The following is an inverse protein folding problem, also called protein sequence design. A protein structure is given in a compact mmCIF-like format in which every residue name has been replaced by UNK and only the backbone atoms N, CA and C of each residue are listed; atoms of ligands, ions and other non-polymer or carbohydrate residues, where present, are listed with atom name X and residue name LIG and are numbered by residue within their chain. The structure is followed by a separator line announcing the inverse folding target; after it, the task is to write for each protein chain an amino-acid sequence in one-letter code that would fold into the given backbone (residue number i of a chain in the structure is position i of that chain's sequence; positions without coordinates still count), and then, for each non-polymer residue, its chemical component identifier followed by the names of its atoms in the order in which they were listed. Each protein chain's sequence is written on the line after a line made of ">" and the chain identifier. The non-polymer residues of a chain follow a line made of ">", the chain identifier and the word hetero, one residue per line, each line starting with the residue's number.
data_IF_730545630267
#
_entry.id   IF_730545630267
#
_cell.length_a   1.000
_cell.length_b   1.000
_cell.length_c   1.000
_cell.angle_alpha   90.00
_cell.angle_beta   90.00
_cell.angle_gamma   90.00
#
_symmetry.space_group_name_H-M   'P 1'
#
loop_
_entity.id
_entity.type
_entity.pdbx_description
1 polymer ?
#
# COMPACT_ATOMS: atom_id res chain seq x y z
N UNK A 1 -22.13 -8.78 -22.05
CA UNK A 1 -22.56 -7.44 -21.74
C UNK A 1 -22.23 -6.63 -20.24
N UNK A 2 -23.25 -7.16 -19.58
CA UNK A 2 -23.72 -6.70 -17.91
C UNK A 2 -22.18 -6.40 -17.27
N UNK A 3 -21.62 -7.66 -17.55
CA UNK A 3 -19.99 -7.37 -16.78
C UNK A 3 -19.53 -6.41 -16.76
N UNK A 4 -18.97 -6.20 -18.73
CA UNK A 4 -18.39 -4.72 -19.18
C UNK A 4 -18.96 -3.25 -18.63
N UNK A 5 -20.17 -3.59 -18.37
CA UNK A 5 -20.65 -2.39 -18.00
C UNK A 5 -20.97 -1.67 -16.54
N UNK A 6 -20.60 -2.68 -16.10
CA UNK A 6 -20.25 -2.86 -14.42
C UNK A 6 -19.34 -2.36 -14.46
N UNK A 7 -17.87 -2.69 -15.23
CA UNK A 7 -16.54 -2.04 -15.42
C UNK A 7 -16.69 -1.05 -15.39
N UNK A 8 -16.79 -0.22 -16.17
CA UNK A 8 -16.89 1.07 -16.69
C UNK A 8 -17.80 2.31 -15.62
N UNK A 9 -18.74 1.21 -14.93
CA UNK A 9 -19.83 2.37 -13.90
C UNK A 9 -18.61 3.23 -12.85
N UNK A 10 -18.98 4.38 -12.79
CA UNK A 10 -18.18 5.58 -11.59
C UNK A 10 -18.52 4.92 -10.43
N UNK A 11 -19.58 4.14 -10.08
CA UNK A 11 -20.21 3.54 -8.95
C UNK A 11 -19.12 2.98 -8.88
N UNK A 12 -18.47 1.82 -9.49
CA UNK A 12 -17.71 0.66 -9.13
C UNK A 12 -16.17 1.06 -9.15
N UNK A 13 -15.58 2.15 -9.75
CA UNK A 13 -14.28 2.81 -9.60
C UNK A 13 -14.56 3.52 -8.39
N UNK A 14 -15.19 4.76 -7.91
CA UNK A 14 -15.13 4.78 -6.43
C UNK A 14 -15.58 4.10 -5.16
N UNK A 15 -15.74 2.84 -5.56
CA UNK A 15 -16.02 1.59 -4.29
C UNK A 15 -14.39 0.94 -4.56
N UNK A 16 -14.21 0.49 -5.58
CA UNK A 16 -12.50 0.06 -5.82
C UNK A 16 -11.51 0.99 -5.26
N UNK A 17 -11.61 2.65 -5.81
CA UNK A 17 -10.81 3.12 -4.67
C UNK A 17 -10.60 3.72 -3.60
N UNK A 18 -11.99 3.94 -3.12
CA UNK A 18 -12.10 4.29 -1.24
C UNK A 18 -12.16 2.43 -0.76
N UNK A 19 -12.02 1.34 -1.22
CA UNK A 19 -11.36 0.06 -0.69
C UNK A 19 -9.93 0.51 -0.37
N UNK A 20 -9.04 0.94 -1.72
CA UNK A 20 -8.02 1.17 -1.33
C UNK A 20 -7.71 2.41 -0.31
N UNK A 21 -8.26 3.11 0.42
CA UNK A 21 -8.32 4.32 1.26
C UNK A 21 -8.06 5.39 0.60
N UNK A 22 -7.95 5.83 -0.87
CA UNK A 22 -7.64 6.75 -1.18
C UNK A 22 -9.60 7.59 -1.73
N UNK A 23 -9.48 8.56 -1.11
CA UNK A 23 -11.44 9.50 -1.68
C UNK A 23 -11.01 9.92 -3.12
N UNK A 24 -12.21 9.19 -3.69
CA UNK A 24 -12.36 9.55 -5.05
C UNK A 24 -12.88 10.50 -5.14
N UNK A 25 -12.28 11.98 -6.46
CA UNK A 25 -12.73 13.03 -6.57
C UNK A 25 -13.24 13.08 -7.67
N UNK A 26 -14.53 13.09 -8.30
CA UNK A 26 -15.08 13.47 -9.26
C UNK A 26 -14.59 14.84 -9.81
N UNK A 27 -14.40 15.99 -9.15
CA UNK A 27 -14.12 16.73 -9.89
C UNK A 27 -12.29 16.71 -10.35
N UNK A 28 -11.55 16.26 -10.46
CA UNK A 28 -10.38 15.29 -10.76
C UNK A 28 -10.59 14.41 -11.71
N UNK A 29 -11.78 13.34 -12.36
CA UNK A 29 -12.03 13.05 -13.06
C UNK A 29 -12.21 13.45 -14.08
N UNK A 30 -13.68 14.65 -13.86
CA UNK A 30 -14.20 15.33 -14.86
C UNK A 30 -13.10 15.95 -15.50
N UNK A 31 -12.30 17.02 -14.81
CA UNK A 31 -11.05 17.72 -15.00
C UNK A 31 -10.42 17.24 -16.22
N UNK A 32 -9.96 15.63 -16.01
CA UNK A 32 -8.94 14.61 -16.48
C UNK A 32 -9.18 14.76 -17.80
N UNK A 33 -11.26 14.25 -17.86
CA UNK A 33 -11.63 14.17 -19.12
C UNK A 33 -11.70 14.99 -20.07
N UNK A 34 -11.97 16.89 -19.30
CA UNK A 34 -11.74 17.46 -20.16
C UNK A 34 -10.31 18.14 -20.66
N UNK A 35 -9.68 17.49 -19.77
CA UNK A 35 -8.03 18.35 -20.17
C UNK A 35 -8.22 17.40 -21.67
N UNK A 36 -8.08 15.90 -21.26
CA UNK A 36 -7.75 14.86 -22.54
C UNK A 36 -8.27 15.32 -23.71
N UNK A 37 -9.96 15.53 -23.91
CA UNK A 37 -10.66 15.81 -25.18
C UNK A 37 -10.36 16.91 -25.70
N UNK A 38 -9.84 17.84 -24.53
CA UNK A 38 -9.31 19.64 -25.67
C UNK A 38 -7.92 19.17 -25.90
N UNK A 39 -7.06 18.40 -25.96
CA UNK A 39 -5.89 18.19 -25.72
C UNK A 39 -6.13 17.67 -27.40
N UNK A 40 -6.97 16.71 -27.61
CA UNK A 40 -7.30 15.56 -28.77
C UNK A 40 -7.94 17.04 -29.86
N UNK A 41 -8.99 17.40 -29.49
CA UNK A 41 -9.11 18.15 -30.19
C UNK A 41 -8.63 19.40 -30.71
N UNK A 42 -7.52 20.04 -29.96
CA UNK A 42 -6.91 20.78 -30.35
C UNK A 42 -5.78 20.30 -31.30
N UNK A 43 -5.02 19.25 -31.09
CA UNK A 43 -3.82 18.22 -32.16
C UNK A 43 -5.07 18.15 -33.24
N UNK A 44 -6.12 17.70 -33.73
CA UNK A 44 -7.01 17.41 -34.66
C UNK A 44 -7.15 18.51 -35.34
N UNK A 45 -7.21 19.42 -34.54
CA UNK A 45 -7.23 20.90 -35.59
C UNK A 45 -5.95 21.57 -36.21
N UNK A 46 -4.64 21.25 -35.27
CA UNK A 46 -3.70 21.48 -36.03
C UNK A 46 -3.25 20.81 -37.24
N UNK A 47 -3.65 19.09 -37.43
CA UNK A 47 -3.54 18.00 -38.01
C UNK A 47 -4.70 18.00 -39.44
N UNK A 48 -5.35 19.17 -38.85
CA UNK A 48 -6.46 19.53 -40.03
C UNK A 48 -7.47 18.08 -40.25
N UNK A 49 -7.33 17.26 -39.07
CA UNK A 49 -7.96 16.23 -39.84
C UNK A 49 -9.69 16.59 -39.40
N UNK A 50 -10.05 15.55 -40.53
CA UNK A 50 -11.94 15.43 -40.85
C UNK A 50 -12.19 15.21 -39.36
N UNK A 51 -13.50 16.01 -39.19
CA UNK A 51 -14.26 15.80 -38.04
C UNK A 51 -14.85 14.33 -37.35
N UNK A 52 -14.97 13.70 -38.17
CA UNK A 52 -15.13 12.39 -38.08
C UNK A 52 -14.10 11.19 -37.65
N UNK A 53 -12.99 11.45 -37.69
CA UNK A 53 -11.72 11.01 -37.15
C UNK A 53 -11.69 11.68 -35.53
N UNK A 54 -11.78 12.76 -35.46
CA UNK A 54 -11.65 13.34 -34.43
C UNK A 54 -12.54 12.91 -33.13
N UNK A 55 -13.78 12.79 -33.98
CA UNK A 55 -14.96 12.25 -32.74
C UNK A 55 -14.52 10.85 -32.44
N UNK A 56 -14.30 10.25 -33.27
CA UNK A 56 -13.64 8.29 -33.21
C UNK A 56 -12.29 8.04 -31.87
N UNK A 57 -11.58 9.04 -32.41
CA UNK A 57 -10.69 9.17 -31.30
C UNK A 57 -11.26 9.68 -29.47
N UNK A 58 -11.90 10.97 -29.48
CA UNK A 58 -12.75 11.09 -28.69
C UNK A 58 -13.11 9.91 -27.74
N UNK A 59 -14.39 9.22 -28.51
CA UNK A 59 -14.57 8.24 -28.18
C UNK A 59 -13.89 6.91 -27.52
N UNK A 60 -12.88 6.57 -28.46
CA UNK A 60 -12.05 5.52 -27.84
C UNK A 60 -11.09 6.10 -26.66
N UNK A 61 -10.73 7.46 -26.41
CA UNK A 61 -10.22 7.95 -25.34
C UNK A 61 -11.00 8.02 -23.78
N UNK A 62 -12.35 7.79 -24.39
CA UNK A 62 -13.31 7.82 -23.04
C UNK A 62 -13.34 6.37 -22.31
N UNK A 63 -13.57 5.50 -23.50
CA UNK A 63 -13.39 4.09 -22.92
C UNK A 63 -12.26 3.78 -22.36
N UNK A 64 -11.15 4.60 -22.37
CA UNK A 64 -9.65 3.89 -22.09
C UNK A 64 -9.41 4.61 -20.65
N UNK A 65 -9.72 5.71 -20.82
CA UNK A 65 -9.20 6.84 -19.36
C UNK A 65 -9.86 6.11 -18.41
N UNK A 66 -11.10 5.27 -18.07
CA UNK A 66 -11.62 4.54 -16.44
C UNK A 66 -10.54 3.38 -16.46
N UNK A 67 -10.05 2.61 -17.66
CA UNK A 67 -8.67 1.58 -16.66
C UNK A 67 -7.54 1.84 -16.81
N UNK A 68 -6.77 3.67 -16.99
CA UNK A 68 -5.93 3.62 -16.94
C UNK A 68 -5.93 4.73 -15.44
N UNK A 69 -6.94 5.16 -14.86
CA UNK A 69 -7.33 6.07 -14.03
C UNK A 69 -7.47 4.74 -12.65
N UNK A 70 -8.16 3.46 -12.93
CA UNK A 70 -7.87 2.26 -12.00
C UNK A 70 -6.38 1.63 -11.80
N UNK A 71 -5.76 1.40 -12.87
CA UNK A 71 -4.43 1.11 -13.16
C UNK A 71 -3.38 1.87 -12.19
N UNK A 72 -3.96 3.25 -12.41
CA UNK A 72 -2.89 4.45 -11.40
C UNK A 72 -3.26 3.88 -10.15
N UNK A 73 -4.47 3.60 -9.54
CA UNK A 73 -5.00 4.26 -8.11
C UNK A 73 -4.54 2.46 -7.84
N UNK A 74 -4.53 1.62 -8.44
CA UNK A 74 -3.92 0.30 -8.01
C UNK A 74 -2.55 -0.06 -7.64
N UNK A 75 -1.85 0.82 -8.44
CA UNK A 75 -0.20 0.90 -8.37
C UNK A 75 0.06 1.64 -7.62
N UNK A 76 -0.55 2.94 -7.22
CA UNK A 76 -0.25 3.64 -6.15
C UNK A 76 -0.48 3.16 -4.50
N UNK A 77 -1.75 2.42 -5.01
CA UNK A 77 -1.70 1.52 -3.56
C UNK A 77 -0.38 0.78 -3.16
N UNK A 78 -0.77 -0.11 -3.91
CA UNK A 78 1.05 -1.25 -4.06
C UNK A 78 1.91 -1.15 -3.89
N UNK A 79 2.06 0.75 -4.49
CA UNK A 79 3.44 0.97 -3.88
C UNK A 79 3.29 1.65 -2.84
N UNK A 80 2.25 2.08 -2.01
CA UNK A 80 2.73 2.56 -0.63
C UNK A 80 2.37 1.43 0.25
N UNK A 81 1.36 0.59 0.06
CA UNK A 81 1.44 -1.34 1.17
C UNK A 81 3.18 -1.36 0.99
N UNK A 82 4.14 -1.50 -0.20
CA UNK A 82 5.09 -1.81 0.07
C UNK A 82 6.19 -0.59 0.39
N UNK A 83 6.02 0.43 0.27
CA UNK A 83 6.68 1.72 1.64
C UNK A 83 6.57 1.28 2.93
N UNK A 84 5.29 1.09 3.02
CA UNK A 84 4.76 0.85 4.58
C UNK A 84 5.33 -0.33 5.26
N UNK A 85 5.62 -1.67 4.68
CA UNK A 85 6.62 -2.52 4.74
C UNK A 85 7.78 -2.52 4.72
N UNK A 86 8.62 -1.87 4.23
CA UNK A 86 10.10 -1.33 4.16
C UNK A 86 10.43 -0.31 5.21
N UNK A 87 9.67 0.39 5.35
CA UNK A 87 9.42 1.32 6.72
C UNK A 87 9.35 0.48 8.14
N UNK A 88 8.47 0.12 8.12
CA UNK A 88 7.98 -1.48 9.08
C UNK A 88 9.35 -2.18 9.17
N UNK A 89 9.70 -2.54 8.08
CA UNK A 89 11.00 -4.22 8.71
C UNK A 89 12.13 -3.59 8.80
N UNK A 90 12.28 -2.17 8.33
CA UNK A 90 13.85 -1.88 8.63
C UNK A 90 13.78 -0.69 10.01
N UNK A 91 12.97 -0.25 10.70
CA UNK A 91 12.30 0.20 11.86
C UNK A 91 12.39 -0.66 12.94
N UNK A 92 11.45 -1.99 12.75
CA UNK A 92 11.28 -2.68 13.74
C UNK A 92 12.97 -3.41 13.87
N UNK A 93 13.46 -3.69 12.96
CA UNK A 93 14.95 -4.07 13.19
C UNK A 93 15.79 -3.22 14.31
N UNK A 94 15.87 -1.83 13.43
CA UNK A 94 16.94 -1.18 14.11
C UNK A 94 16.32 -0.80 15.58
N UNK A 95 15.56 -0.64 15.74
CA UNK A 95 14.76 -0.41 16.94
C UNK A 95 15.25 -1.81 18.38
N UNK A 96 14.56 -3.02 17.59
CA UNK A 96 14.92 -4.48 18.44
C UNK A 96 16.46 -5.04 18.62
N UNK A 97 17.47 -3.85 17.77
CA UNK A 97 19.01 -4.06 17.57
C UNK A 97 19.17 -3.28 19.52
N UNK A 98 18.82 -1.95 18.95
CA UNK A 98 18.66 -1.28 20.50
C UNK A 98 18.62 -1.42 21.54
N UNK A 99 17.32 -1.97 21.44
CA UNK A 99 15.88 -2.73 22.75
C UNK A 99 15.91 -4.53 22.19
N UNK A 100 15.99 -5.41 22.42
CA UNK A 100 15.43 -6.25 22.16
C UNK A 100 14.09 -6.18 23.07
N UNK A 101 13.00 -5.95 22.45
CA UNK A 101 11.79 -5.85 23.70
C UNK A 101 10.61 -5.48 21.94
N UNK A 102 9.98 -6.58 22.10
CA UNK A 102 8.87 -6.14 20.35
C UNK A 102 7.92 -4.92 20.96
N UNK A 103 6.93 -4.72 22.04
CA UNK A 103 6.53 -3.31 22.62
C UNK A 103 7.55 -2.37 21.94
N UNK A 104 8.72 -1.72 22.44
CA UNK A 104 9.42 -0.79 22.31
C UNK A 104 9.60 -0.73 20.98
N UNK A 105 9.87 -1.95 20.03
CA UNK A 105 10.14 -1.71 18.46
C UNK A 105 9.03 -1.30 17.97
N UNK A 106 7.73 -1.78 18.49
CA UNK A 106 6.24 -1.05 17.89
C UNK A 106 5.98 -0.22 17.95
N UNK A 107 6.16 0.54 19.11
CA UNK A 107 6.44 2.01 20.11
C UNK A 107 7.10 2.89 18.86
N UNK A 108 8.21 2.42 18.76
CA UNK A 108 9.21 3.14 17.95
C UNK A 108 8.51 3.42 16.79
N UNK A 109 8.09 2.42 15.84
CA UNK A 109 7.42 2.69 14.55
C UNK A 109 6.22 3.25 14.43
N UNK A 110 5.56 2.83 15.35
CA UNK A 110 4.80 3.97 15.28
C UNK A 110 4.68 5.17 15.73
N UNK A 111 5.90 5.35 16.28
CA UNK A 111 6.20 7.03 16.67
C UNK A 111 6.21 8.11 14.96
N UNK A 112 7.08 6.89 13.88
CA UNK A 112 7.30 7.40 12.47
C UNK A 112 6.32 6.76 11.51
N UNK A 113 5.48 5.98 11.86
CA UNK A 113 4.64 5.50 10.54
C UNK A 113 3.51 6.62 10.73
N UNK A 114 2.86 6.39 9.51
CA UNK A 114 1.26 7.43 9.02
C UNK A 114 0.69 6.27 8.55
N UNK A 115 -0.70 6.68 8.55
CA UNK A 115 -1.66 6.50 7.65
C UNK A 115 -2.01 5.60 7.96
N UNK A 116 -2.23 4.13 7.39
CA UNK A 116 -2.88 2.72 7.48
C UNK A 116 -1.83 2.05 8.69
N UNK A 117 -0.82 1.96 8.03
CA UNK A 117 0.48 1.32 9.22
C UNK A 117 0.32 1.84 10.60
N UNK A 118 0.12 3.11 10.62
CA UNK A 118 -0.35 3.80 11.86
C UNK A 118 -1.25 3.05 12.39
N UNK A 119 -2.38 2.90 12.04
CA UNK A 119 -3.73 2.83 12.69
C UNK A 119 -3.25 0.91 13.13
N UNK A 120 -2.58 0.42 12.23
CA UNK A 120 -2.41 -1.06 12.61
C UNK A 120 -1.21 -1.41 13.53
N UNK A 121 -0.46 -0.15 13.46
CA UNK A 121 0.33 -0.26 14.99
C UNK A 121 -0.10 -0.02 16.62
N UNK A 122 -0.86 0.77 15.94
CA UNK A 122 -1.94 1.53 17.52
C UNK A 122 -2.29 -0.48 17.39
N UNK A 123 -3.00 -0.75 17.09
CA UNK A 123 -3.95 -1.93 17.43
C UNK A 123 -3.33 -3.12 17.93
N UNK A 124 -2.02 -3.49 17.08
CA UNK A 124 -1.10 -4.50 17.68
C UNK A 124 -0.38 -3.71 18.99
N UNK A 125 -0.10 -2.56 19.15
CA UNK A 125 0.25 -1.67 20.86
C UNK A 125 -0.70 -2.38 21.91
N UNK A 126 -2.12 -1.61 21.33
CA UNK A 126 -3.85 -1.72 22.17
C UNK A 126 -3.13 -3.48 22.50
N UNK A 127 -3.02 -4.39 21.68
CA UNK A 127 -3.33 -5.71 21.88
C UNK A 127 -2.24 -6.65 22.94
N UNK A 128 -1.15 -5.73 22.75
CA UNK A 128 0.42 -6.08 24.16
C UNK A 128 -0.25 -5.66 24.93
N UNK A 129 -0.63 -4.60 25.12
CA UNK A 129 -1.32 -4.22 26.34
C UNK A 129 -2.41 -4.78 27.03
N UNK A 130 -3.44 -4.61 26.45
CA UNK A 130 -4.64 -5.38 27.02
C UNK A 130 -4.66 -6.70 26.71
N UNK A 131 -3.83 -7.13 25.73
CA UNK A 131 -4.23 -8.66 25.49
C UNK A 131 -3.80 -9.78 26.71
N UNK A 132 -4.57 -10.63 26.82
CA UNK A 132 -4.59 -12.05 28.36
C UNK A 132 -4.07 -12.93 27.65
N UNK A 133 -3.28 -13.76 28.25
CA UNK A 133 -2.69 -15.11 27.08
C UNK A 133 -1.33 -15.29 26.88
N UNK A 134 -0.93 -16.07 26.93
CA UNK A 134 0.82 -16.64 26.72
C UNK A 134 1.08 -16.48 25.07
N UNK A 135 -0.32 -16.11 24.34
CA UNK A 135 0.59 -15.66 22.79
C UNK A 135 -0.04 -14.33 22.35
N UNK A 136 0.09 -13.58 23.39
CA UNK A 136 -0.14 -11.87 23.04
C UNK A 136 0.60 -11.25 21.76
N UNK A 137 2.17 -11.81 22.06
CA UNK A 137 2.85 -11.31 20.50
C UNK A 137 2.27 -11.77 19.25
N UNK A 138 1.95 -13.29 19.62
CA UNK A 138 1.88 -13.26 18.17
C UNK A 138 0.15 -12.93 17.59
N UNK A 139 -0.40 -12.84 18.66
CA UNK A 139 -1.86 -12.01 18.14
C UNK A 139 -1.88 -10.57 18.05
N UNK A 140 -0.99 -9.85 18.20
CA UNK A 140 -0.51 -8.27 18.03
C UNK A 140 0.03 -8.42 16.90
N UNK A 141 0.98 -9.01 16.80
CA UNK A 141 1.95 -8.95 15.21
C UNK A 141 0.90 -9.85 14.39
N UNK A 142 0.00 -10.69 14.34
CA UNK A 142 -0.95 -11.54 13.39
C UNK A 142 -1.71 -10.37 12.29
N UNK A 143 -1.74 -8.70 13.58
CA UNK A 143 -2.73 -8.01 12.81
C UNK A 143 -2.31 -7.68 11.97
N UNK A 144 -0.80 -7.37 12.02
CA UNK A 144 0.28 -6.82 10.71
C UNK A 144 0.39 -7.60 9.61
N UNK A 145 0.73 -8.97 9.99
CA UNK A 145 0.79 -9.95 8.89
C UNK A 145 -0.38 -10.30 8.04
N UNK A 146 -1.68 -10.30 8.63
CA UNK A 146 -3.22 -10.16 7.81
C UNK A 146 -3.05 -9.19 6.84
N UNK A 147 -2.71 -7.88 7.12
CA UNK A 147 -3.10 -6.87 6.39
C UNK A 147 -1.76 -6.74 5.24
N UNK A 148 -0.69 -7.22 5.73
CA UNK A 148 0.08 -6.85 4.63
C UNK A 148 0.78 -8.17 3.54
N UNK A 149 0.13 -9.33 4.09
CA UNK A 149 0.32 -10.57 3.69
C UNK A 149 1.97 -11.03 3.22
N UNK A 150 2.89 -10.00 3.77
CA UNK A 150 4.38 -10.53 3.27
C UNK A 150 4.62 -11.54 3.79
N UNK A 151 5.45 -12.09 3.35
CA UNK A 151 6.66 -13.85 3.89
C UNK A 151 7.66 -13.03 4.92
N UNK A 152 8.29 -11.67 4.39
CA UNK A 152 9.19 -11.16 4.97
C UNK A 152 8.88 -10.51 6.72
N UNK A 153 8.16 -10.04 6.86
CA UNK A 153 6.91 -9.28 7.67
C UNK A 153 6.57 -10.54 9.12
N UNK A 154 6.29 -11.69 8.77
CA UNK A 154 5.98 -13.08 8.95
C UNK A 154 7.25 -13.66 9.61
N UNK A 155 8.97 -13.86 8.81
CA UNK A 155 9.93 -14.46 9.17
C UNK A 155 10.53 -13.29 9.99
N UNK A 156 10.24 -12.36 10.09
CA UNK A 156 10.82 -11.19 11.37
C UNK A 156 9.99 -11.62 12.38
N UNK A 157 8.84 -11.42 12.68
CA UNK A 157 7.93 -11.23 13.99
C UNK A 157 8.39 -12.73 14.25
N UNK A 158 8.84 -14.07 13.83
CA UNK A 158 8.66 -15.10 14.32
C UNK A 158 10.38 -14.79 14.99
N UNK A 159 11.40 -14.07 14.21
CA UNK A 159 12.46 -14.53 14.75
C UNK A 159 12.58 -13.27 16.26
N UNK A 160 11.69 -12.14 15.84
CA UNK A 160 11.78 -11.30 16.88
C UNK A 160 10.94 -11.91 18.43
N UNK A 161 10.10 -12.77 18.24
CA UNK A 161 9.29 -13.34 19.33
C UNK A 161 10.50 -14.59 20.05
N UNK A 162 11.11 -15.20 18.90
CA UNK A 162 12.00 -16.06 19.59
C UNK A 162 13.06 -15.37 20.24
N UNK A 163 13.68 -14.08 19.73
CA UNK A 163 14.75 -13.38 20.36
C UNK A 163 14.23 -13.13 22.14
N UNK A 164 13.20 -12.50 21.94
CA UNK A 164 12.14 -11.90 23.09
C UNK A 164 11.96 -13.04 24.70
N UNK A 165 11.52 -14.11 23.80
CA UNK A 165 11.04 -15.04 24.68
C UNK A 165 12.06 -15.79 25.11
N UNK A 166 13.22 -16.91 24.50
CA UNK A 166 14.18 -17.49 24.67
C UNK A 166 16.47 -16.59 24.53
N UNK A 167 15.90 -15.83 24.20
CA UNK A 167 17.55 -14.69 24.11
C UNK A 167 17.77 -15.30 23.11
N UNK A 168 19.44 -15.15 23.20
CA UNK A 168 20.34 -15.24 22.38
C UNK A 168 21.43 -14.38 21.57
N UNK A 169 22.19 -14.93 20.93
CA UNK A 169 22.83 -14.05 19.97
C UNK A 169 22.59 -13.15 18.82
N UNK A 170 21.58 -12.58 18.55
CA UNK A 170 20.60 -11.80 18.07
C UNK A 170 21.32 -11.19 17.02
N UNK A 171 22.36 -10.15 17.01
CA UNK A 171 22.44 -9.28 16.66
C UNK A 171 23.02 -9.60 14.70
N UNK A 172 23.95 -10.25 14.61
CA UNK A 172 24.35 -10.55 13.29
C UNK A 172 23.39 -11.43 12.85
N UNK A 173 22.45 -11.77 13.17
CA UNK A 173 21.14 -12.67 12.46
C UNK A 173 20.19 -11.57 11.90
N UNK A 174 19.77 -10.54 13.15
CA UNK A 174 19.03 -9.15 12.39
C UNK A 174 19.99 -8.65 11.30
N UNK A 175 21.02 -8.11 11.17
CA UNK A 175 22.08 -7.19 10.27
C UNK A 175 22.15 -8.49 8.84
N UNK A 176 21.74 -9.50 8.78
CA UNK A 176 21.27 -10.33 7.50
C UNK A 176 20.04 -10.17 6.66
N UNK A 177 19.03 -10.43 8.21
CA UNK A 177 17.87 -9.65 7.99
C UNK A 177 17.44 -8.28 7.04
N UNK A 178 18.52 -7.65 7.78
CA UNK A 178 18.33 -6.07 7.32
C UNK A 178 18.73 -5.83 5.77
N UNK A 179 20.08 -6.20 5.33
CA UNK A 179 20.72 -6.98 4.12
C UNK A 179 19.64 -7.46 2.73
N UNK A 180 18.81 -8.33 3.81
CA UNK A 180 18.23 -9.16 2.48
C UNK A 180 16.90 -8.16 2.08
N UNK A 181 16.35 -7.61 3.13
CA UNK A 181 15.62 -6.63 2.91
C UNK A 181 16.13 -5.42 1.61
N UNK A 182 17.18 -4.95 2.15
CA UNK A 182 17.60 -4.23 1.38
C UNK A 182 17.73 -4.50 0.06
N UNK A 183 17.59 -5.45 -0.08
CA UNK A 183 18.09 -6.55 -1.97
C UNK A 183 16.89 -6.13 -2.20
N UNK A 184 15.91 -6.82 -1.41
CA UNK A 184 14.33 -6.85 -1.95
C UNK A 184 14.13 -5.49 -2.10
N UNK A 185 14.26 -4.69 -1.56
CA UNK A 185 13.95 -3.28 -1.98
C UNK A 185 14.16 -2.43 -3.28
N UNK A 186 15.52 -2.92 -3.30
CA UNK A 186 16.04 -2.81 -4.91
C UNK A 186 15.86 -3.36 -5.84
N UNK A 187 14.64 -4.11 -6.06
CA UNK A 187 14.71 -5.89 -6.92
C UNK A 187 13.03 -5.67 -7.35
#
# INVERSE_FOLDING_TARGET
>A
MKKLIKYFSLTSISGDISEYGYSFSLRKYIVSIIGVTGCITLVGLIFKLKLKYILCIIICSLLILPLLIRKKYHNNHRMKEFSDVDIYLHQMVYSFIRTPKIHTALSDTYAIADGHLKALLKEALDELEYGMGDNVYYEALEIIEKNYNCSRVRTLHHFLINIETKGGRYKNALQVLLKDFDRWVKN
#
